data_IF_802830215860
#
_entry.id   IF_802830215860
#
_cell.length_a   1.000
_cell.length_b   1.000
_cell.length_c   1.000
_cell.angle_alpha   90.00
_cell.angle_beta   90.00
_cell.angle_gamma   90.00
#
_symmetry.space_group_name_H-M   'P 1'
#
loop_
_entity.id
_entity.type
_entity.pdbx_description
1 polymer ?
#
# COMPACT_ATOMS: atom_id res chain seq x y z
N UNK A 1 -6.33 5.91 10.23
CA UNK A 1 -7.10 7.07 10.11
C UNK A 1 -6.89 8.53 10.45
N UNK A 2 -7.27 8.26 11.56
CA UNK A 2 -7.12 10.20 12.58
C UNK A 2 -5.11 10.56 12.64
N UNK A 3 -4.38 9.25 12.43
CA UNK A 3 -3.21 10.04 12.54
C UNK A 3 -2.44 9.95 10.98
N UNK A 4 -2.77 9.04 9.85
CA UNK A 4 -2.73 9.45 8.62
C UNK A 4 -3.02 10.92 8.33
N UNK A 5 -4.62 11.48 8.82
CA UNK A 5 -4.86 12.68 8.79
C UNK A 5 -4.33 14.05 9.02
N UNK A 6 -3.50 13.79 10.67
CA UNK A 6 -2.51 14.39 10.85
C UNK A 6 -1.14 14.77 10.47
N UNK A 7 -0.81 13.15 9.94
CA UNK A 7 0.30 13.23 8.94
C UNK A 7 0.29 13.82 7.82
N UNK A 8 -0.42 13.88 7.15
CA UNK A 8 -1.07 14.24 6.18
C UNK A 8 -1.26 16.01 5.91
N UNK A 9 -2.17 16.39 7.10
CA UNK A 9 -2.04 17.76 7.76
C UNK A 9 -0.62 18.49 7.54
N UNK A 10 0.28 17.79 8.66
CA UNK A 10 1.70 18.14 8.63
C UNK A 10 2.36 18.11 7.44
N UNK A 11 2.18 17.43 6.36
CA UNK A 11 2.85 17.40 5.18
C UNK A 11 2.35 18.43 3.89
N UNK A 12 1.04 18.46 4.44
CA UNK A 12 0.09 19.81 3.84
C UNK A 12 0.47 21.34 4.23
N UNK A 13 1.09 21.67 5.49
CA UNK A 13 1.58 22.85 6.00
C UNK A 13 2.74 23.13 6.01
N UNK A 14 3.65 21.75 5.49
CA UNK A 14 4.82 22.25 5.32
C UNK A 14 5.25 21.48 4.32
N UNK A 15 5.61 22.12 3.26
CA UNK A 15 5.95 21.67 2.03
C UNK A 15 7.04 20.60 1.52
N UNK A 16 6.61 19.72 1.51
CA UNK A 16 7.64 18.70 1.34
C UNK A 16 8.57 18.47 -0.61
N UNK A 17 10.21 18.18 -0.42
CA UNK A 17 10.57 18.12 -1.54
C UNK A 17 9.90 17.39 -2.49
N UNK A 18 9.71 17.44 -3.75
CA UNK A 18 9.27 16.72 -5.12
C UNK A 18 8.84 15.41 -5.23
N UNK A 19 10.17 14.82 -4.29
CA UNK A 19 10.31 13.17 -4.29
C UNK A 19 9.49 12.57 -3.35
N UNK A 20 9.02 13.42 -2.62
CA UNK A 20 7.69 12.89 -1.12
C UNK A 20 6.69 12.92 -1.63
N UNK A 21 6.20 13.64 -3.00
CA UNK A 21 4.72 13.91 -3.34
C UNK A 21 4.55 12.29 -4.30
N UNK A 22 5.76 11.58 -4.77
CA UNK A 22 5.26 10.62 -5.48
C UNK A 22 5.08 9.76 -4.23
N UNK A 23 5.72 9.47 -3.05
CA UNK A 23 5.44 8.40 -1.69
C UNK A 23 4.06 8.57 -1.47
N UNK A 24 3.24 9.81 -1.10
CA UNK A 24 2.32 9.99 -0.79
C UNK A 24 0.82 9.85 -1.27
N UNK A 25 0.97 9.19 -2.59
CA UNK A 25 0.03 8.95 -3.53
C UNK A 25 -0.05 7.21 -3.33
N UNK A 26 1.03 6.60 -2.67
CA UNK A 26 0.72 5.19 -2.41
C UNK A 26 0.02 5.43 -0.92
N UNK A 27 -0.03 6.15 0.28
CA UNK A 27 -0.32 6.39 1.29
C UNK A 27 -2.19 6.09 1.49
N UNK A 28 -2.88 6.65 0.45
CA UNK A 28 -4.14 6.41 -0.25
C UNK A 28 -4.55 5.20 -0.23
N UNK A 29 -3.70 4.29 -0.81
CA UNK A 29 -3.75 2.92 -1.28
C UNK A 29 -3.97 2.14 -0.58
N UNK A 30 -2.28 2.29 0.62
CA UNK A 30 -2.71 1.48 1.59
C UNK A 30 -3.77 1.11 2.70
N UNK A 31 -4.85 2.27 3.07
CA UNK A 31 -5.88 1.86 4.12
C UNK A 31 -7.06 1.44 3.21
N UNK A 32 -7.22 1.78 1.73
CA UNK A 32 -8.56 1.65 0.94
C UNK A 32 -8.32 -0.25 0.65
N UNK A 33 -7.02 -1.05 0.47
CA UNK A 33 -6.60 -1.99 -0.17
C UNK A 33 -6.74 -3.38 1.70
N UNK A 34 -6.57 -2.64 2.10
CA UNK A 34 -6.08 -3.22 3.68
C UNK A 34 -8.01 -2.99 4.19
N UNK A 35 -8.67 -1.98 4.38
CA UNK A 35 -9.83 -2.06 4.36
C UNK A 35 -11.01 -3.38 3.04
N UNK A 36 -10.35 -2.76 2.12
CA UNK A 36 -10.98 -4.08 0.95
C UNK A 36 -10.65 -5.54 1.57
N UNK A 37 -9.50 -5.45 2.04
CA UNK A 37 -9.30 -7.21 2.04
C UNK A 37 -9.94 -7.52 3.72
N UNK A 38 -9.95 -6.41 4.79
CA UNK A 38 -10.32 -6.69 6.04
C UNK A 38 -12.39 -7.47 5.64
N UNK A 39 -12.87 -6.64 4.87
CA UNK A 39 -13.97 -6.72 4.32
C UNK A 39 -14.73 -7.99 3.69
N UNK A 40 -13.71 -8.23 2.76
CA UNK A 40 -13.42 -9.44 2.21
C UNK A 40 -13.17 -10.62 3.30
N UNK A 41 -12.07 -10.50 3.83
CA UNK A 41 -12.19 -11.79 5.20
C UNK A 41 -13.20 -11.78 6.20
N UNK A 42 -13.11 -11.08 6.66
CA UNK A 42 -14.38 -10.64 8.00
C UNK A 42 -15.85 -11.35 7.54
N UNK A 43 -15.82 -10.74 5.61
CA UNK A 43 -17.15 -11.33 5.50
C UNK A 43 -17.19 -12.71 5.15
N UNK A 44 -16.26 -13.41 5.02
CA UNK A 44 -15.91 -14.77 5.00
C UNK A 44 -15.95 -15.47 6.23
N UNK A 45 -16.03 -14.69 6.87
CA UNK A 45 -15.50 -16.04 8.27
C UNK A 45 -16.89 -15.54 8.90
N UNK A 46 -17.68 -14.52 8.56
CA UNK A 46 -18.66 -13.93 9.21
C UNK A 46 -19.91 -15.86 8.98
N UNK A 47 -19.73 -15.92 7.78
CA UNK A 47 -20.17 -16.60 7.15
C UNK A 47 -19.84 -18.42 7.84
N UNK A 48 -19.03 -18.49 8.45
CA UNK A 48 -18.31 -19.53 8.76
C UNK A 48 -18.59 -19.82 10.20
N UNK A 49 -18.48 -18.75 11.11
CA UNK A 49 -18.83 -18.34 12.66
C UNK A 49 -20.68 -18.30 12.79
N UNK A 50 -21.45 -17.04 11.97
CA UNK A 50 -22.83 -17.05 12.28
C UNK A 50 -23.80 -18.53 12.22
N UNK A 51 -23.11 -19.43 11.02
CA UNK A 51 -23.63 -20.58 10.65
C UNK A 51 -23.93 -21.63 11.90
N UNK A 52 -22.52 -21.89 12.60
CA UNK A 52 -22.41 -22.58 13.53
C UNK A 52 -23.31 -21.95 14.97
N UNK A 53 -23.43 -20.48 14.95
CA UNK A 53 -24.39 -20.32 15.88
C UNK A 53 -25.72 -19.91 15.69
N UNK A 54 -26.46 -20.92 14.80
CA UNK A 54 -27.94 -20.52 14.11
C UNK A 54 -28.06 -19.06 13.94
N UNK A 55 -27.18 -18.40 13.36
CA UNK A 55 -27.19 -16.90 12.99
C UNK A 55 -27.12 -17.10 10.91
N UNK A 56 -27.80 -17.77 10.63
CA UNK A 56 -27.13 -18.12 9.17
C UNK A 56 -27.85 -16.81 8.11
N UNK A 57 -28.81 -16.11 8.68
CA UNK A 57 -29.02 -14.93 7.67
C UNK A 57 -28.14 -13.33 7.88
N UNK A 58 -27.90 -13.66 9.31
CA UNK A 58 -26.78 -12.78 9.50
C UNK A 58 -25.65 -12.71 8.81
N UNK A 59 -25.21 -13.86 8.41
CA UNK A 59 -23.65 -14.52 8.25
C UNK A 59 -23.85 -14.10 6.55
N UNK A 60 -24.64 -14.49 5.93
CA UNK A 60 -25.12 -14.14 4.48
C UNK A 60 -24.99 -12.62 4.20
N UNK A 61 -25.79 -12.00 4.71
CA UNK A 61 -26.11 -10.45 4.75
C UNK A 61 -24.18 -9.73 4.58
N UNK A 62 -24.00 -10.11 5.87
CA UNK A 62 -22.11 -9.54 6.28
C UNK A 62 -21.58 -10.16 5.61
N UNK A 63 -21.78 -11.23 4.92
CA UNK A 63 -20.64 -11.74 3.68
C UNK A 63 -21.04 -11.17 2.13
N UNK A 64 -22.16 -10.62 2.26
CA UNK A 64 -22.94 -9.96 0.90
C UNK A 64 -22.49 -8.69 1.34
N UNK A 65 -22.44 -7.84 2.06
CA UNK A 65 -22.48 -6.37 2.44
C UNK A 65 -20.61 -6.20 2.39
N UNK A 66 -20.24 -6.74 2.74
CA UNK A 66 -18.51 -6.89 3.16
C UNK A 66 -18.10 -7.45 1.37
N UNK A 67 -18.34 -8.29 0.52
CA UNK A 67 -18.20 -8.68 -0.76
C UNK A 67 -18.40 -7.01 -1.29
N UNK A 68 -19.37 -6.21 -1.37
CA UNK A 68 -19.93 -4.84 -1.78
C UNK A 68 -19.19 -3.86 -1.51
N UNK A 69 -19.20 -4.01 0.13
CA UNK A 69 -18.62 -2.75 0.19
C UNK A 69 -16.65 -2.74 -0.09
N UNK A 70 -16.35 -4.28 -0.27
CA UNK A 70 -14.60 -4.84 -0.50
C UNK A 70 -14.63 -4.09 -2.15
N UNK A 71 -15.65 -4.13 -3.15
CA UNK A 71 -15.67 -4.32 -4.45
C UNK A 71 -15.33 -2.48 -4.56
N UNK A 72 -16.33 -2.15 -3.91
CA UNK A 72 -16.52 -0.01 -4.00
C UNK A 72 -15.08 0.18 -3.67
N UNK A 73 -14.09 -0.36 -2.24
CA UNK A 73 -13.03 0.29 -2.07
C UNK A 73 -11.89 -0.01 -2.94
N UNK A 74 -12.29 -1.58 -3.87
CA UNK A 74 -10.97 -1.75 -4.91
C UNK A 74 -10.90 -1.01 -6.02
N UNK A 75 -12.52 -0.84 -6.30
CA UNK A 75 -12.81 0.18 -7.87
C UNK A 75 -12.10 1.44 -7.17
N UNK A 76 -12.04 1.90 -6.19
CA UNK A 76 -11.62 3.47 -5.88
C UNK A 76 -10.34 3.14 -5.59
N UNK A 77 -9.64 2.09 -5.47
CA UNK A 77 -8.23 1.95 -5.04
C UNK A 77 -7.70 1.57 -6.03
N UNK A 78 -7.84 1.20 -7.34
CA UNK A 78 -7.63 1.43 -8.80
C UNK A 78 -7.41 2.71 -9.62
N UNK A 79 -8.38 3.62 -9.22
CA UNK A 79 -8.02 4.94 -9.38
C UNK A 79 -6.99 5.70 -8.99
N UNK A 80 -6.37 5.54 -7.20
CA UNK A 80 -5.30 6.14 -6.76
C UNK A 80 -4.27 5.51 -7.04
N UNK A 81 -4.07 4.18 -7.22
CA UNK A 81 -2.86 2.77 -7.93
C UNK A 81 -2.67 3.14 -9.15
N UNK A 82 -3.48 3.90 -9.77
CA UNK A 82 -3.31 4.47 -11.38
C UNK A 82 -2.23 5.82 -11.16
N UNK A 83 -3.08 6.76 -10.18
CA UNK A 83 -2.21 8.06 -10.23
C UNK A 83 -1.07 7.73 -9.60
N UNK A 84 -0.72 6.92 -8.11
CA UNK A 84 0.32 6.74 -8.20
C UNK A 84 1.47 6.03 -8.71
N UNK A 85 1.31 5.25 -9.33
CA UNK A 85 2.11 4.82 -10.51
C UNK A 85 2.37 5.83 -11.79
N UNK A 86 1.46 6.41 -12.31
CA UNK A 86 1.41 7.40 -13.22
C UNK A 86 2.43 8.74 -12.67
N UNK A 87 2.41 9.11 -11.44
CA UNK A 87 3.75 10.25 -10.77
C UNK A 87 4.65 9.48 -10.52
N UNK A 88 4.95 8.22 -9.84
CA UNK A 88 6.08 7.62 -9.68
C UNK A 88 6.94 7.38 -11.02
N UNK A 89 6.51 7.21 -12.10
CA UNK A 89 6.68 6.83 -13.35
C UNK A 89 7.37 8.17 -13.82
N UNK A 90 6.06 9.36 -13.73
CA UNK A 90 6.53 10.10 -14.26
C UNK A 90 8.61 11.56 -13.91
N UNK A 91 7.91 10.63 -12.26
CA UNK A 91 9.52 11.39 -11.66
C UNK A 91 10.45 10.18 -11.68
N UNK A 92 10.67 8.98 -12.07
CA UNK A 92 11.43 8.00 -12.66
C UNK A 92 12.59 8.32 -13.45
N UNK A 93 12.66 9.48 -14.40
CA UNK A 93 13.67 9.76 -15.28
C UNK A 93 14.30 10.71 -14.83
N UNK A 94 13.80 11.77 -13.85
CA UNK A 94 14.75 12.81 -13.58
C UNK A 94 14.60 13.31 -12.14
N UNK A 95 15.48 12.87 -11.51
CA UNK A 95 16.56 13.46 -10.21
C UNK A 95 15.68 12.62 -8.76
N UNK A 96 14.75 11.45 -9.19
CA UNK A 96 14.38 10.47 -7.99
C UNK A 96 16.15 10.29 -7.19
N UNK A 97 16.20 10.92 -5.91
CA UNK A 97 17.73 10.22 -5.58
C UNK A 97 16.80 9.30 -4.53
N UNK A 98 17.27 7.99 -4.19
CA UNK A 98 16.78 6.84 -3.64
C UNK A 98 17.08 7.20 -1.82
N UNK A 99 15.71 7.23 -1.35
CA UNK A 99 15.93 7.21 0.18
C UNK A 99 14.64 6.36 0.34
N UNK A 100 15.11 5.86 2.51
CA UNK A 100 14.39 5.04 2.82
C UNK A 100 12.10 5.02 2.79
N UNK A 101 12.39 6.38 2.40
CA UNK A 101 10.70 6.79 2.20
C UNK A 101 10.18 5.28 0.52
N UNK A 102 11.05 4.80 -0.18
CA UNK A 102 10.17 4.14 -1.11
C UNK A 102 9.87 2.69 -0.31
N UNK A 103 10.51 2.61 0.57
CA UNK A 103 9.77 0.93 1.29
C UNK A 103 8.15 1.22 1.21
N UNK A 104 7.87 3.07 1.71
CA UNK A 104 6.10 3.16 1.95
C UNK A 104 5.60 2.39 0.44
N UNK A 105 5.99 2.41 -0.53
CA UNK A 105 5.41 2.16 -1.63
C UNK A 105 5.33 0.28 -1.57
N UNK A 106 5.77 -0.77 -0.72
CA UNK A 106 5.91 -1.71 -0.41
C UNK A 106 4.46 -2.59 -0.17
N UNK A 107 3.41 -1.93 1.26
CA UNK A 107 3.23 -2.17 2.05
C UNK A 107 1.55 -1.68 1.19
N UNK A 108 1.24 -0.82 0.80
CA UNK A 108 0.08 -0.22 -0.04
C UNK A 108 -0.33 -1.05 -1.34
N UNK A 109 1.26 -1.30 -2.03
CA UNK A 109 1.03 -2.99 -2.98
C UNK A 109 0.72 -4.12 -2.71
N UNK A 110 1.17 -4.43 -1.42
CA UNK A 110 0.82 -5.82 -0.76
C UNK A 110 -0.29 -5.99 -0.60
N UNK A 111 -1.34 -5.15 0.72
CA UNK A 111 -2.40 -5.19 0.26
C UNK A 111 -3.71 -5.20 -0.72
N UNK A 112 -3.63 -4.26 -1.44
CA UNK A 112 -4.09 -4.31 -2.30
C UNK A 112 -4.28 -5.57 -3.63
N UNK A 113 -2.74 -6.00 -3.44
CA UNK A 113 -2.64 -7.18 -4.21
C UNK A 113 -3.19 -8.53 -3.77
N UNK A 114 -3.49 -8.69 -2.36
CA UNK A 114 -3.69 -10.11 -1.72
C UNK A 114 -5.20 -9.02 -1.36
N UNK A 115 -5.92 -7.73 -1.64
CA UNK A 115 -7.67 -8.08 -1.59
C UNK A 115 -7.82 -8.03 -2.86
N UNK A 116 -7.03 -7.92 -4.43
CA UNK A 116 -7.35 -8.14 -5.36
C UNK A 116 -7.26 -9.88 -5.63
N UNK A 117 -6.37 -10.78 -5.17
CA UNK A 117 -6.25 -11.99 -5.04
C UNK A 117 -7.68 -12.70 -4.21
N UNK A 118 -8.17 -12.41 -3.21
CA UNK A 118 -9.00 -12.65 -2.34
C UNK A 118 -10.44 -12.19 -3.02
N UNK A 119 -10.47 -11.88 -3.78
CA UNK A 119 -11.40 -11.03 -4.24
C UNK A 119 -11.73 -11.98 -5.33
N UNK A 120 -10.86 -12.47 -6.22
CA UNK A 120 -10.69 -13.29 -7.80
C UNK A 120 -10.69 -14.62 -6.95
N UNK A 121 -9.95 -14.94 -5.80
CA UNK A 121 -11.24 -16.59 -5.17
C UNK A 121 -12.15 -16.55 -4.91
N UNK A 122 -13.06 -15.57 -4.20
CA UNK A 122 -14.71 -15.33 -3.72
C UNK A 122 -15.33 -15.19 -5.22
N UNK A 123 -14.74 -15.20 -6.48
CA UNK A 123 -15.42 -14.68 -7.40
C UNK A 123 -15.09 -15.82 -8.40
N UNK A 124 -14.52 -16.78 -8.50
CA UNK A 124 -13.39 -17.92 -8.94
C UNK A 124 -13.02 -17.38 -10.44
N UNK A 125 -12.82 -16.18 -10.39
CA UNK A 125 -12.24 -15.24 -11.77
C UNK A 125 -10.82 -15.19 -11.86
N UNK A 126 -10.74 -16.53 -12.82
CA UNK A 126 -9.10 -16.76 -13.83
C UNK A 126 -8.50 -15.50 -14.07
N UNK A 127 -8.65 -14.77 -14.92
CA UNK A 127 -8.46 -13.70 -15.09
C UNK A 127 -7.97 -12.79 -14.10
N UNK A 128 -9.06 -12.36 -13.13
CA UNK A 128 -8.86 -11.79 -11.78
C UNK A 128 -7.46 -12.13 -11.31
N UNK A 129 -7.40 -13.12 -11.34
CA UNK A 129 -6.25 -13.85 -10.36
C UNK A 129 -5.11 -13.67 -10.82
N UNK A 130 -4.88 -13.53 -12.60
CA UNK A 130 -3.55 -13.53 -13.15
C UNK A 130 -3.13 -12.03 -12.45
N UNK A 131 -4.04 -11.17 -12.82
CA UNK A 131 -3.76 -9.38 -12.18
C UNK A 131 -3.34 -9.07 -11.10
N UNK A 132 -3.83 -10.27 -10.05
CA UNK A 132 -3.96 -10.38 -8.59
C UNK A 132 -1.61 -10.68 -8.61
N UNK A 133 -1.71 -12.08 -9.10
CA UNK A 133 -0.31 -12.07 -9.47
C UNK A 133 0.27 -11.68 -10.02
N UNK A 134 0.50 -10.77 -10.81
CA UNK A 134 0.65 -9.60 -11.45
C UNK A 134 1.33 -8.46 -10.65
N UNK A 135 0.35 -7.81 -9.88
CA UNK A 135 0.73 -7.07 -8.73
C UNK A 135 1.73 -7.62 -7.54
N UNK A 136 2.06 -8.51 -7.57
CA UNK A 136 2.33 -9.67 -6.40
C UNK A 136 3.63 -9.75 -7.11
N UNK A 137 3.50 -9.98 -8.57
CA UNK A 137 5.06 -10.04 -9.15
C UNK A 137 5.85 -8.59 -9.00
N UNK A 138 5.37 -7.66 -9.11
CA UNK A 138 5.46 -6.14 -9.07
C UNK A 138 5.97 -5.32 -7.78
N UNK A 139 5.01 -5.97 -7.14
CA UNK A 139 5.84 -5.61 -5.30
C UNK A 139 7.34 -6.94 -5.14
N UNK A 140 6.98 -8.15 -5.94
CA UNK A 140 8.77 -8.82 -5.52
C UNK A 140 9.75 -7.48 -6.22
N UNK A 141 9.85 -7.49 -7.43
CA UNK A 141 10.63 -6.85 -8.33
C UNK A 141 11.31 -5.05 -7.12
N UNK A 142 9.60 -4.64 -6.88
CA UNK A 142 9.96 -3.29 -5.96
C UNK A 142 10.37 -3.64 -4.58
N UNK A 143 10.26 -4.66 -4.38
CA UNK A 143 11.29 -5.14 -2.81
C UNK A 143 12.55 -5.50 -3.40
N UNK A 144 12.79 -5.88 -4.10
CA UNK A 144 14.15 -6.47 -4.53
C UNK A 144 14.66 -4.77 -4.55
N UNK A 145 14.61 -4.27 -5.40
CA UNK A 145 14.66 -2.72 -5.86
C UNK A 145 15.05 -2.17 -4.68
N UNK A 146 14.37 -2.11 -4.16
CA UNK A 146 14.12 -0.87 -2.82
C UNK A 146 15.20 -1.58 -1.61
N UNK A 147 15.32 -3.20 -1.66
CA UNK A 147 16.52 -4.08 -0.52
C UNK A 147 17.67 -3.60 -1.05
N UNK A 148 18.06 -4.17 -2.32
CA UNK A 148 19.17 -3.31 -2.97
C UNK A 148 20.05 -2.13 -2.94
N UNK A 149 19.23 -1.25 -3.05
CA UNK A 149 19.39 -0.10 -2.93
C UNK A 149 19.67 0.30 -1.47
N UNK A 150 18.71 -0.30 -0.73
CA UNK A 150 19.08 -0.03 1.17
C UNK A 150 20.55 -0.27 1.41
N UNK A 151 20.92 -1.63 0.77
CA UNK A 151 22.14 -2.57 1.55
C UNK A 151 23.22 -1.61 0.70
N UNK A 152 23.13 -1.28 -0.52
CA UNK A 152 23.95 -0.32 -0.90
C UNK A 152 24.62 0.60 -0.03
N UNK A 153 23.50 1.46 -0.32
CA UNK A 153 23.35 2.66 0.69
C UNK A 153 23.89 2.37 2.03
N UNK A 154 23.59 1.25 3.01
CA UNK A 154 24.27 1.23 4.32
C UNK A 154 25.66 0.84 3.88
N UNK A 155 25.98 0.27 3.15
CA UNK A 155 27.34 -0.44 3.05
C UNK A 155 28.40 1.12 2.85
N UNK A 156 28.06 1.64 1.80
CA UNK A 156 28.52 3.04 1.55
C UNK A 156 28.46 4.32 2.92
N UNK A 157 27.61 3.51 3.74
CA UNK A 157 27.67 4.66 5.13
C UNK A 157 27.14 6.37 4.37
N UNK A 158 25.89 6.22 3.99
CA UNK A 158 25.58 7.25 3.24
C UNK A 158 23.76 7.25 3.40
N UNK A 159 23.29 6.68 3.92
CA UNK A 159 22.35 6.04 4.90
C UNK A 159 21.50 6.98 5.60
N UNK A 160 22.76 6.38 6.77
CA UNK A 160 22.42 6.99 7.66
C UNK A 160 22.98 8.45 7.94
N UNK A 161 22.20 9.43 7.26
CA UNK A 161 23.08 11.32 7.68
C UNK A 161 22.34 11.17 8.79
N UNK A 162 23.04 11.66 10.23
CA UNK A 162 22.97 12.10 10.93
C UNK A 162 23.70 13.91 11.47
N UNK A 163 22.04 14.32 11.09
CA UNK A 163 22.56 16.19 10.91
C UNK A 163 23.34 16.85 12.07
N UNK A 164 22.61 15.85 13.34
CA UNK A 164 23.78 16.45 14.38
C UNK A 164 25.59 15.67 14.59
N UNK A 165 25.59 14.70 13.90
CA UNK A 165 26.86 14.24 13.58
C UNK A 165 28.00 16.11 12.54
N UNK A 166 26.83 15.93 11.74
CA UNK A 166 27.25 16.98 10.52
C UNK A 166 27.89 18.17 11.09
N UNK A 167 26.86 18.92 11.84
CA UNK A 167 27.15 19.97 12.80
C UNK A 167 28.15 19.91 13.68
N UNK A 168 28.37 18.88 13.84
CA UNK A 168 29.61 18.91 15.35
C UNK A 168 31.00 18.93 14.48
N UNK A 169 31.10 18.04 13.56
CA UNK A 169 32.24 17.81 12.54
C UNK A 169 32.41 18.89 11.52
N UNK A 170 31.50 20.00 11.54
CA UNK A 170 31.70 21.87 11.06
C UNK A 170 32.31 22.56 11.84
N UNK A 171 31.76 22.54 12.76
CA UNK A 171 32.41 23.18 14.51
C UNK A 171 33.89 22.59 14.87
N UNK A 172 34.62 21.95 14.08
CA UNK A 172 36.15 21.34 14.22
C UNK A 172 36.84 22.16 13.50
#
# INVERSE_FOLDING_TARGET
>A
MLILGILFLRLALHQLPSQELAMTGWLAVGPIGTGALALLLLGEQATRLLHATHFIGLGEFLHQAGFLSSLLLLGFGVWWLGIAIMITLKHAGSHLVFNLGWWGMTFPLGVFSLATLQLAQQLQLHWLLNIGYGLAILLMLLWGLVMSKTVAGFYAGRLFFSPCLNLYLQQK
#
